data_IF_641612708342
#
_entry.id   IF_641612708342
#
_cell.length_a   1.000
_cell.length_b   1.000
_cell.length_c   1.000
_cell.angle_alpha   90.00
_cell.angle_beta   90.00
_cell.angle_gamma   90.00
#
_symmetry.space_group_name_H-M   'P 1'
#
loop_
_entity.id
_entity.type
_entity.pdbx_description
1 polymer ?
#
# COMPACT_ATOMS: atom_id res chain seq x y z
N UNK A 1 9.89 3.03 -17.84
CA UNK A 1 9.15 3.38 -16.65
C UNK A 1 9.76 2.92 -14.77
N UNK A 2 9.92 4.04 -14.57
CA UNK A 2 10.94 3.54 -13.47
C UNK A 2 9.80 3.52 -12.01
N UNK A 3 9.99 2.06 -11.38
CA UNK A 3 9.10 1.95 -10.60
C UNK A 3 10.05 2.22 -9.18
N UNK A 4 9.52 3.10 -8.01
CA UNK A 4 9.72 3.36 -6.77
C UNK A 4 9.27 2.64 -5.75
N UNK A 5 9.85 2.30 -4.18
CA UNK A 5 8.83 2.01 -3.20
C UNK A 5 9.72 3.44 -2.23
N UNK A 6 8.54 4.41 -1.89
CA UNK A 6 8.73 5.23 -0.86
C UNK A 6 7.18 5.05 0.40
N UNK A 7 7.51 5.80 1.69
CA UNK A 7 6.63 6.24 2.50
C UNK A 7 5.21 6.64 1.89
N UNK A 8 4.33 6.48 2.03
CA UNK A 8 3.09 6.27 1.61
C UNK A 8 2.49 7.95 2.99
N UNK A 9 1.56 8.62 1.65
CA UNK A 9 1.35 9.75 2.43
C UNK A 9 -0.07 10.17 1.99
N UNK A 10 -0.68 11.25 2.68
CA UNK A 10 -2.44 11.82 2.47
C UNK A 10 -2.54 11.67 0.73
N UNK A 11 -1.57 11.95 -0.31
CA UNK A 11 -1.75 12.35 -1.32
C UNK A 11 -2.10 10.94 -2.11
N UNK A 12 -1.34 10.08 -1.24
CA UNK A 12 -2.02 8.49 -1.82
C UNK A 12 -3.20 8.01 -1.88
N UNK A 13 -3.71 8.27 -0.79
CA UNK A 13 -4.56 7.13 -0.38
C UNK A 13 -5.91 7.72 -1.60
N UNK A 14 -6.64 8.12 -2.31
CA UNK A 14 -7.16 8.27 -3.47
C UNK A 14 -6.70 6.46 -4.25
N UNK A 15 -5.56 6.64 -4.51
CA UNK A 15 -5.05 5.54 -5.77
C UNK A 15 -4.82 3.97 -4.71
N UNK A 16 -4.87 4.62 -3.25
CA UNK A 16 -4.56 3.35 -2.31
C UNK A 16 -6.42 2.66 -2.59
N UNK A 17 -7.51 3.65 -2.56
CA UNK A 17 -8.22 3.28 -2.91
C UNK A 17 -9.27 2.27 -3.37
N UNK A 18 -8.43 3.03 -4.91
CA UNK A 18 -8.50 2.18 -6.12
C UNK A 18 -7.71 1.07 -6.37
N UNK A 19 -6.82 0.77 -5.70
CA UNK A 19 -6.36 -0.93 -5.69
C UNK A 19 -6.91 -1.79 -4.50
N UNK A 20 -7.60 -1.13 -3.16
CA UNK A 20 -7.79 -2.08 -2.67
C UNK A 20 -9.16 -2.39 -2.91
N UNK A 21 -10.36 -1.70 -3.10
CA UNK A 21 -11.73 -2.39 -4.07
C UNK A 21 -11.04 -2.89 -4.65
N UNK A 22 -10.32 -2.86 -5.68
CA UNK A 22 -10.16 -3.82 -6.79
C UNK A 22 -9.21 -5.25 -5.93
N UNK A 23 -8.61 -5.26 -5.40
CA UNK A 23 -8.02 -6.23 -4.34
C UNK A 23 -9.17 -7.09 -3.24
N UNK A 24 -9.93 -8.02 -3.36
CA UNK A 24 -11.14 -8.16 -2.17
C UNK A 24 -10.35 -8.91 -1.39
N UNK A 25 -9.40 -9.43 -1.74
CA UNK A 25 -8.38 -10.45 -0.77
C UNK A 25 -7.48 -9.47 0.08
N UNK A 26 -7.44 -8.15 0.14
CA UNK A 26 -7.00 -7.30 1.30
C UNK A 26 -8.25 -6.64 2.18
N UNK A 27 -7.61 -6.47 3.19
CA UNK A 27 -8.29 -5.82 4.05
C UNK A 27 -8.82 -4.55 3.69
N UNK A 28 -10.06 -3.81 3.50
CA UNK A 28 -10.82 -2.97 3.95
C UNK A 28 -11.08 -2.03 4.58
N UNK A 29 -9.96 -1.62 5.02
CA UNK A 29 -9.84 -0.19 6.03
C UNK A 29 -10.49 0.94 5.20
N UNK A 30 -10.38 1.58 5.99
CA UNK A 30 -10.36 3.18 5.77
C UNK A 30 -8.82 3.12 4.93
N UNK A 31 -8.71 4.26 4.55
CA UNK A 31 -7.11 4.45 3.63
C UNK A 31 -6.94 5.36 4.58
N UNK A 32 -7.56 6.51 5.30
CA UNK A 32 -6.99 7.26 6.24
C UNK A 32 -6.02 6.47 7.54
N UNK A 33 -6.85 5.60 8.04
CA UNK A 33 -6.48 4.85 8.89
C UNK A 33 -4.91 3.92 8.87
N UNK A 34 -4.55 3.57 7.58
CA UNK A 34 -3.30 3.17 7.25
C UNK A 34 -2.07 4.42 7.38
N UNK A 35 -2.57 5.29 7.88
CA UNK A 35 -1.50 6.24 8.41
C UNK A 35 -1.35 6.03 9.73
N UNK A 36 -1.60 5.69 10.53
CA UNK A 36 -1.58 4.75 11.78
C UNK A 36 -0.66 4.32 12.02
N UNK A 37 0.20 3.65 11.14
CA UNK A 37 0.75 2.74 10.41
C UNK A 37 1.84 3.01 9.32
N UNK A 38 3.40 1.92 9.69
CA UNK A 38 4.16 1.88 8.32
C UNK A 38 3.44 2.04 7.10
N UNK A 39 3.26 2.47 6.16
CA UNK A 39 2.48 2.73 5.33
C UNK A 39 3.81 2.83 4.21
N UNK A 40 4.19 1.82 2.96
CA UNK A 40 4.52 2.20 1.90
C UNK A 40 3.81 1.55 0.32
N UNK A 41 4.20 3.15 -0.65
CA UNK A 41 3.94 3.01 -1.61
C UNK A 41 4.42 2.43 -3.06
N UNK A 42 4.40 1.53 -3.88
CA UNK A 42 4.81 1.40 -5.25
C UNK A 42 4.38 2.30 -5.77
N UNK A 43 5.44 3.87 -6.41
CA UNK A 43 5.11 4.52 -7.50
C UNK A 43 5.50 4.35 -8.72
N UNK A 44 4.86 4.43 -9.93
CA UNK A 44 5.27 4.13 -10.91
C UNK A 44 5.05 5.60 -11.30
N UNK A 45 6.31 6.24 -11.77
CA UNK A 45 5.55 7.87 -11.76
C UNK A 45 4.57 8.92 -10.66
N UNK A 46 3.63 9.14 -11.26
CA UNK A 46 2.93 9.81 -10.35
C UNK A 46 1.67 8.75 -9.68
N UNK A 47 1.48 7.67 -10.33
CA UNK A 47 0.46 6.63 -10.19
C UNK A 47 0.65 5.74 -8.73
N UNK A 48 0.48 5.16 -7.68
CA UNK A 48 0.95 3.75 -7.38
C UNK A 48 0.34 3.07 -7.49
N UNK A 49 0.81 1.83 -7.88
CA UNK A 49 0.53 0.82 -8.41
C UNK A 49 0.45 -0.66 -7.30
N UNK A 50 0.57 0.17 -5.55
CA UNK A 50 0.41 -1.18 -4.58
C UNK A 50 0.79 0.02 -4.10
N UNK A 51 0.35 -0.57 -2.41
CA UNK A 51 0.85 -0.28 -1.20
C UNK A 51 0.93 -1.60 -0.31
N UNK A 52 1.78 -1.39 0.83
CA UNK A 52 2.09 -1.99 2.04
C UNK A 52 1.62 -1.26 3.33
N UNK A 53 1.01 -2.03 4.07
CA UNK A 53 0.65 -1.56 5.48
C UNK A 53 1.03 -2.40 6.26
N UNK A 54 2.47 -1.95 7.40
CA UNK A 54 3.06 -3.08 8.51
C UNK A 54 3.40 -2.34 9.69
N UNK A 55 3.36 -2.35 10.76
CA UNK A 55 3.96 -2.39 12.21
C UNK A 55 5.51 -3.13 12.53
N UNK A 56 5.90 -2.22 12.77
CA UNK A 56 7.27 -2.36 14.06
C UNK A 56 7.03 -3.40 15.08
N UNK A 57 6.97 -4.47 15.50
CA UNK A 57 7.35 -5.07 16.70
C UNK A 57 8.53 -4.97 17.44
N UNK A 58 8.63 -4.83 18.61
CA UNK A 58 9.80 -5.43 19.30
C UNK A 58 10.43 -6.52 19.04
N UNK A 59 11.90 -6.14 19.42
CA UNK A 59 13.25 -7.00 19.18
C UNK A 59 13.61 -7.93 17.66
N UNK A 60 13.42 -6.36 16.69
CA UNK A 60 14.08 -6.30 15.62
C UNK A 60 12.59 -7.20 14.56
N UNK A 61 11.73 -7.28 15.03
CA UNK A 61 10.48 -8.31 14.38
C UNK A 61 9.43 -6.82 13.73
N UNK A 62 8.55 -7.60 12.24
CA UNK A 62 7.76 -6.76 11.51
C UNK A 62 6.52 -7.33 11.49
N UNK A 63 5.18 -7.12 11.26
CA UNK A 63 4.13 -7.56 11.49
C UNK A 63 3.72 -6.53 9.32
N UNK A 64 3.33 -7.43 8.91
CA UNK A 64 2.35 -6.72 7.41
C UNK A 64 0.64 -7.49 8.39
N UNK A 65 0.48 -5.83 7.82
CA UNK A 65 -1.02 -6.25 7.97
C UNK A 65 -1.98 -6.05 6.82
N UNK A 66 -1.51 -4.86 5.65
CA UNK A 66 -2.21 -5.16 4.69
C UNK A 66 -1.23 -5.30 3.69
N UNK A 67 -1.25 -6.03 2.30
CA UNK A 67 -0.76 -5.90 1.29
C UNK A 67 -1.91 -5.89 -0.29
N UNK A 68 -1.65 -4.55 -1.19
CA UNK A 68 -2.57 -5.09 -2.60
C UNK A 68 -1.76 -4.69 -3.69
N UNK A 69 -1.47 -5.00 -4.71
CA UNK A 69 -0.92 -4.40 -6.19
C UNK A 69 -2.30 -4.25 -6.90
N UNK A 70 -1.86 -2.85 -7.49
CA UNK A 70 -3.09 -2.74 -8.90
C UNK A 70 -2.82 -3.84 -9.65
N UNK A 71 -4.60 -4.78 -10.11
CA UNK A 71 -4.38 -5.53 -11.29
C UNK A 71 -3.52 -5.22 -12.54
N UNK A 72 -3.50 -4.50 -12.76
CA UNK A 72 -2.76 -4.69 -14.07
C UNK A 72 -1.25 -4.27 -13.90
N UNK A 73 -0.56 -4.22 -12.89
CA UNK A 73 0.73 -4.16 -11.97
C UNK A 73 0.84 -5.84 -11.55
N UNK A 74 -0.06 -6.64 -11.50
CA UNK A 74 0.11 -8.12 -11.26
C UNK A 74 1.11 -9.08 -12.29
N UNK A 75 1.82 -9.60 -11.93
CA UNK A 75 2.37 -10.35 -12.82
C UNK A 75 1.65 -12.14 -12.77
N UNK A 76 0.40 -12.21 -13.78
CA UNK A 76 0.02 -13.09 -14.14
C UNK A 76 0.75 -14.56 -14.35
#
# INVERSE_FOLDING_TARGET
MTLTIRSGEPRDLAEIRVIQVASPESAQWDPVDYLNHDLWVAAAGIRVVGFLAGRTLGAGESELLNLAVAPDSRRQ
#
